data_IF_188133443985
#
_entry.id   IF_188133443985
#
_cell.length_a   1.000
_cell.length_b   1.000
_cell.length_c   1.000
_cell.angle_alpha   90.00
_cell.angle_beta   90.00
_cell.angle_gamma   90.00
#
_symmetry.space_group_name_H-M   'P 1'
#
loop_
_entity.id
_entity.type
_entity.pdbx_description
1 polymer ?
#
# COMPACT_ATOMS: atom_id res chain seq x y z
N UNK A 1 -3.22 -20.44 -0.68
CA UNK A 1 -3.46 -19.51 0.36
C UNK A 1 -2.33 -19.43 1.17
N UNK A 2 -1.46 -18.53 0.62
CA UNK A 2 -0.37 -18.14 1.30
C UNK A 2 -0.08 -18.19 2.60
N UNK A 3 0.67 -18.96 3.34
CA UNK A 3 1.61 -19.38 4.38
C UNK A 3 2.68 -18.95 4.65
N UNK A 4 2.68 -18.29 3.83
CA UNK A 4 4.05 -17.27 3.33
C UNK A 4 4.40 -16.39 4.66
N UNK A 5 3.70 -15.62 5.88
CA UNK A 5 4.46 -15.65 6.81
C UNK A 5 5.25 -16.53 7.55
N UNK A 6 4.36 -17.70 7.84
CA UNK A 6 5.15 -18.86 8.46
C UNK A 6 6.10 -18.91 7.90
N UNK A 7 6.60 -19.58 6.92
CA UNK A 7 7.34 -19.95 5.95
C UNK A 7 9.03 -18.91 5.99
N UNK A 8 8.49 -17.87 6.13
CA UNK A 8 9.63 -16.38 6.19
C UNK A 8 9.59 -15.82 7.48
N UNK A 9 9.09 -16.32 8.62
CA UNK A 9 9.29 -15.91 9.84
C UNK A 9 10.45 -15.16 10.65
N UNK A 10 10.42 -13.96 10.52
CA UNK A 10 11.77 -13.40 10.71
C UNK A 10 12.42 -13.83 12.03
N UNK A 11 13.73 -14.38 11.95
CA UNK A 11 14.70 -15.21 13.06
C UNK A 11 15.11 -13.58 14.17
N UNK A 12 14.14 -13.96 15.35
CA UNK A 12 14.91 -12.84 16.32
C UNK A 12 16.41 -13.10 16.51
N UNK A 13 17.02 -12.26 16.69
CA UNK A 13 18.30 -11.90 17.08
C UNK A 13 18.69 -12.33 18.04
N UNK A 14 19.89 -12.97 18.74
CA UNK A 14 19.89 -13.20 19.82
C UNK A 14 21.54 -12.43 20.23
N UNK A 15 22.03 -11.49 19.44
CA UNK A 15 23.24 -10.83 20.06
C UNK A 15 23.05 -9.81 19.18
N UNK A 16 23.97 -8.39 19.33
CA UNK A 16 24.10 -7.52 18.83
C UNK A 16 24.69 -7.56 17.35
N UNK A 17 25.27 -8.21 17.11
CA UNK A 17 25.66 -8.87 15.84
C UNK A 17 24.97 -9.20 14.66
N UNK A 18 23.72 -9.99 15.23
CA UNK A 18 22.77 -10.45 14.82
C UNK A 18 21.65 -9.48 14.23
N UNK A 19 21.53 -8.42 14.99
CA UNK A 19 21.14 -7.16 14.94
C UNK A 19 21.25 -6.60 13.49
N UNK A 20 22.55 -6.94 12.98
CA UNK A 20 22.73 -6.31 11.62
C UNK A 20 23.58 -4.51 12.33
N UNK A 21 23.14 -4.83 13.05
CA UNK A 21 23.26 -2.81 13.76
C UNK A 21 24.69 -2.82 14.51
N UNK A 22 25.45 -1.61 15.00
CA UNK A 22 26.60 -1.10 15.58
C UNK A 22 25.80 -1.00 16.80
N UNK A 23 26.81 -1.78 17.39
CA UNK A 23 26.44 -1.39 19.14
C UNK A 23 26.37 0.30 19.41
N UNK A 24 27.10 1.03 18.87
CA UNK A 24 26.74 2.46 19.41
C UNK A 24 25.88 3.00 18.50
N UNK A 25 24.65 2.50 17.56
CA UNK A 25 23.48 3.45 17.11
C UNK A 25 22.49 2.20 17.81
N UNK A 26 22.71 1.11 18.63
CA UNK A 26 22.08 0.60 19.62
C UNK A 26 22.02 1.73 20.85
N UNK A 27 22.71 2.17 21.80
CA UNK A 27 23.10 2.83 22.16
C UNK A 27 22.33 3.92 21.94
N UNK A 28 23.09 5.27 20.71
CA UNK A 28 22.24 6.14 20.77
C UNK A 28 20.88 5.85 20.97
N UNK A 29 19.85 4.67 19.87
CA UNK A 29 18.24 4.64 20.31
C UNK A 29 17.92 4.36 21.41
N UNK A 30 18.60 3.67 22.12
CA UNK A 30 17.96 3.81 23.38
C UNK A 30 18.52 4.41 24.33
N UNK A 31 19.35 5.75 24.31
CA UNK A 31 19.80 6.75 25.08
C UNK A 31 18.54 7.85 24.62
N UNK A 32 18.10 7.81 23.47
CA UNK A 32 16.95 8.66 23.17
C UNK A 32 15.75 8.25 23.31
N UNK A 33 15.50 7.17 23.41
CA UNK A 33 13.94 6.55 24.23
C UNK A 33 14.13 7.01 25.30
N UNK A 34 15.41 6.93 26.30
CA UNK A 34 15.12 7.19 27.40
C UNK A 34 14.89 8.83 27.67
N UNK A 35 15.65 9.42 27.04
CA UNK A 35 15.39 10.57 26.86
C UNK A 35 14.21 11.31 26.85
N UNK A 36 13.55 10.76 26.00
CA UNK A 36 11.96 11.15 25.82
C UNK A 36 11.08 10.69 26.65
N UNK A 37 11.27 9.67 27.03
CA UNK A 37 10.26 9.24 28.41
C UNK A 37 10.78 9.46 29.80
N UNK A 38 11.85 10.34 29.76
CA UNK A 38 12.22 10.75 30.92
C UNK A 38 12.87 9.18 32.06
N UNK A 39 12.33 8.55 32.11
CA UNK A 39 12.72 7.42 32.51
C UNK A 39 12.04 6.15 32.59
N UNK A 40 13.24 4.79 32.01
CA UNK A 40 12.55 3.71 31.94
C UNK A 40 12.99 2.61 32.20
N UNK A 41 12.07 1.51 32.12
CA UNK A 41 13.04 0.05 32.68
C UNK A 41 12.97 -0.60 31.37
N UNK A 42 14.11 -1.72 31.64
CA UNK A 42 14.73 -2.28 30.67
C UNK A 42 13.76 -3.07 30.05
N UNK A 43 12.91 -3.18 30.01
CA UNK A 43 11.48 -4.07 29.88
C UNK A 43 10.80 -3.46 28.39
N UNK A 44 10.58 -2.28 28.75
CA UNK A 44 10.25 -1.09 27.82
C UNK A 44 11.41 -0.27 26.82
N UNK A 45 12.35 -0.49 27.36
CA UNK A 45 13.37 -0.43 26.27
C UNK A 45 13.77 -1.17 25.49
N UNK A 46 13.38 -2.91 25.56
CA UNK A 46 13.57 -3.66 24.75
C UNK A 46 11.76 -3.45 24.29
N UNK A 47 11.49 -3.32 24.42
CA UNK A 47 9.61 -3.34 23.44
C UNK A 47 9.77 -2.12 22.89
N UNK A 48 10.31 -0.76 23.12
CA UNK A 48 10.48 0.28 22.35
C UNK A 48 11.15 0.41 20.81
N UNK A 49 11.61 -0.42 21.21
CA UNK A 49 13.11 -1.24 20.34
C UNK A 49 12.95 -2.24 19.47
N UNK A 50 12.01 -2.78 19.92
CA UNK A 50 11.41 -4.42 19.58
C UNK A 50 12.54 -5.43 19.29
N UNK A 51 13.80 -5.27 20.66
CA UNK A 51 14.76 -6.04 20.30
C UNK A 51 14.53 -6.62 22.17
N UNK A 52 15.42 -8.08 21.76
CA UNK A 52 15.36 -8.95 22.90
C UNK A 52 15.92 -8.41 24.13
N UNK A 53 15.22 -8.68 25.11
CA UNK A 53 15.53 -8.11 26.38
C UNK A 53 17.25 -8.43 26.78
N UNK A 54 17.19 -9.96 26.16
CA UNK A 54 18.66 -10.49 26.92
C UNK A 54 19.64 -10.05 26.70
N UNK A 55 20.18 -10.47 25.75
CA UNK A 55 21.53 -10.53 25.14
C UNK A 55 21.84 -9.04 24.67
N UNK A 56 21.14 -8.84 23.67
CA UNK A 56 20.66 -7.15 22.69
C UNK A 56 21.09 -6.07 23.44
N UNK A 57 19.25 -6.10 24.61
CA UNK A 57 19.53 -4.94 25.25
C UNK A 57 20.23 -4.86 26.56
N UNK A 58 20.49 -5.85 27.34
CA UNK A 58 21.47 -5.44 28.55
C UNK A 58 22.35 -5.00 28.23
N UNK A 59 23.05 -6.21 26.81
CA UNK A 59 24.68 -5.48 26.63
C UNK A 59 24.28 -4.07 26.23
N UNK A 60 23.98 -3.33 25.61
CA UNK A 60 23.27 -2.16 25.29
C UNK A 60 23.74 -0.99 26.00
N UNK A 61 22.71 -1.33 27.47
CA UNK A 61 22.94 -0.49 28.81
C UNK A 61 23.76 -0.70 29.71
N UNK A 62 24.71 -1.96 29.73
CA UNK A 62 26.02 -2.40 30.53
C UNK A 62 26.83 -1.50 29.62
N UNK A 63 26.46 -1.35 27.98
CA UNK A 63 27.80 -0.08 27.69
C UNK A 63 27.31 1.19 27.75
N UNK A 64 26.51 1.75 27.93
CA UNK A 64 25.34 3.03 28.22
C UNK A 64 26.35 3.34 30.06
N UNK A 65 26.10 2.46 30.91
CA UNK A 65 26.02 2.28 32.23
C UNK A 65 27.63 2.55 32.36
N UNK A 66 28.63 1.82 31.69
CA UNK A 66 29.77 1.71 31.40
C UNK A 66 30.42 3.29 30.83
N UNK A 67 30.05 3.61 30.29
CA UNK A 67 30.07 5.00 29.31
C UNK A 67 29.59 6.17 30.53
N UNK A 68 29.01 6.01 31.61
CA UNK A 68 28.24 6.49 32.81
C UNK A 68 27.42 7.45 31.82
N UNK A 69 26.89 7.38 30.96
CA UNK A 69 25.53 7.85 29.66
C UNK A 69 23.79 7.66 30.29
N UNK A 70 24.10 6.77 31.54
CA UNK A 70 22.85 6.51 32.13
C UNK A 70 22.86 6.18 33.35
N UNK A 71 21.84 6.68 34.32
CA UNK A 71 21.54 6.43 35.92
C UNK A 71 21.18 5.64 36.47
N UNK A 72 21.02 4.77 37.36
CA UNK A 72 20.09 4.02 37.83
C UNK A 72 19.10 4.54 38.95
N UNK A 73 17.53 4.52 38.92
CA UNK A 73 17.31 4.91 39.48
C UNK A 73 16.60 3.98 40.59
N UNK A 74 16.11 3.50 41.99
CA UNK A 74 15.14 2.48 42.34
C UNK A 74 13.59 3.00 41.65
N UNK A 75 12.71 1.82 41.73
CA UNK A 75 11.75 1.75 42.00
C UNK A 75 11.18 2.08 42.98
N UNK A 76 9.93 3.00 43.23
CA UNK A 76 9.72 3.29 44.20
C UNK A 76 8.38 2.68 44.42
N UNK A 77 8.12 1.78 45.66
CA UNK A 77 7.15 0.80 45.63
C UNK A 77 6.45 -0.56 44.78
N UNK A 78 7.24 -0.97 44.36
CA UNK A 78 7.42 -2.35 43.48
C UNK A 78 8.50 -3.22 44.05
N UNK A 79 8.25 -4.76 43.26
CA UNK A 79 9.08 -5.60 44.11
C UNK A 79 10.88 -5.50 43.60
N UNK A 80 11.53 -5.81 44.73
CA UNK A 80 12.88 -5.59 44.84
C UNK A 80 13.98 -5.36 43.47
N UNK A 81 13.07 -5.69 42.82
CA UNK A 81 14.02 -6.17 41.26
C UNK A 81 14.17 -5.44 39.85
N UNK A 82 12.80 -3.94 39.91
CA UNK A 82 12.60 -3.43 38.69
C UNK A 82 13.71 -2.03 38.74
N UNK A 83 15.33 -2.01 37.87
CA UNK A 83 16.08 -1.47 37.70
C UNK A 83 15.54 -0.48 36.61
N UNK A 84 15.72 1.02 37.13
CA UNK A 84 15.23 2.31 35.80
C UNK A 84 15.92 2.64 35.72
N UNK A 85 15.93 3.18 34.50
CA UNK A 85 17.26 4.40 33.76
C UNK A 85 16.68 5.36 33.49
N UNK A 86 17.72 6.04 33.80
CA UNK A 86 17.59 7.49 33.54
C UNK A 86 18.72 8.43 32.77
N UNK A 87 18.51 9.14 31.95
CA UNK A 87 19.85 9.73 31.45
C UNK A 87 20.63 10.77 32.22
N UNK A 88 22.03 10.48 32.63
CA UNK A 88 23.26 11.20 33.18
C UNK A 88 23.06 12.62 32.97
N UNK A 89 23.93 13.56 33.85
CA UNK A 89 24.54 15.17 32.85
C UNK A 89 25.37 14.53 31.99
N UNK A 90 26.39 13.19 31.75
CA UNK A 90 27.05 13.27 30.63
C UNK A 90 26.22 12.84 29.22
N UNK A 91 25.16 11.88 29.73
CA UNK A 91 24.46 11.77 28.35
C UNK A 91 23.62 12.71 27.87
N UNK A 92 22.45 13.65 28.59
CA UNK A 92 22.51 14.64 28.28
C UNK A 92 23.23 15.56 27.44
N UNK A 93 24.47 15.64 27.59
CA UNK A 93 25.46 16.38 26.37
C UNK A 93 25.63 15.59 25.53
N UNK A 94 25.89 14.38 25.44
CA UNK A 94 26.21 13.52 24.29
C UNK A 94 24.51 13.42 23.21
N UNK A 95 23.42 13.27 23.98
CA UNK A 95 22.00 13.75 23.34
C UNK A 95 22.19 14.88 22.58
N UNK A 96 22.18 15.75 22.78
CA UNK A 96 22.27 17.25 21.82
C UNK A 96 22.71 16.71 20.61
N UNK A 97 24.44 16.54 20.99
CA UNK A 97 24.93 15.80 19.80
C UNK A 97 23.91 14.93 18.46
N UNK A 98 23.55 13.46 19.36
CA UNK A 98 22.60 12.79 18.36
C UNK A 98 21.60 13.50 17.95
N UNK A 99 20.70 14.36 18.70
CA UNK A 99 19.83 14.83 17.81
C UNK A 99 19.66 16.08 17.22
N UNK A 100 21.06 16.55 16.84
CA UNK A 100 21.85 17.43 15.91
C UNK A 100 22.13 16.38 14.50
N UNK A 101 22.13 15.16 14.58
CA UNK A 101 22.38 13.90 13.35
C UNK A 101 20.72 13.34 12.92
N UNK A 102 20.40 12.85 13.79
CA UNK A 102 19.00 12.32 13.71
C UNK A 102 18.06 12.70 14.85
N UNK A 103 16.59 12.60 14.59
CA UNK A 103 15.66 12.86 15.41
C UNK A 103 15.08 11.55 15.59
N UNK A 104 15.43 10.19 15.24
CA UNK A 104 14.40 8.85 15.34
C UNK A 104 14.62 8.60 16.36
N UNK A 105 13.28 7.88 16.45
CA UNK A 105 12.99 7.89 17.99
C UNK A 105 11.66 6.59 17.80
N UNK A 106 11.95 5.04 17.93
CA UNK A 106 11.02 4.21 17.74
C UNK A 106 11.89 2.58 17.21
N UNK A 107 11.28 2.00 16.85
CA UNK A 107 11.88 0.39 16.69
C UNK A 107 13.34 0.38 16.41
N UNK A 108 14.51 -0.63 16.59
CA UNK A 108 15.30 -0.56 15.98
C UNK A 108 15.26 -0.84 14.48
N UNK A 109 16.23 0.14 13.33
CA UNK A 109 16.08 -0.53 12.79
C UNK A 109 16.43 -2.24 12.11
N UNK A 110 16.16 -2.06 10.93
CA UNK A 110 16.89 -3.61 10.12
C UNK A 110 18.01 -3.39 9.33
N UNK A 111 18.95 -3.91 8.99
CA UNK A 111 19.90 -4.02 7.54
C UNK A 111 19.83 -3.85 6.61
N UNK A 112 19.93 -3.37 5.50
CA UNK A 112 19.90 -3.32 4.28
C UNK A 112 19.78 -4.55 3.63
N UNK A 113 20.42 -5.23 3.51
CA UNK A 113 20.54 -6.64 3.11
C UNK A 113 19.49 -7.68 3.73
N UNK A 114 18.96 -7.56 5.04
CA UNK A 114 17.59 -7.94 5.72
C UNK A 114 16.93 -7.67 5.30
N UNK A 115 16.38 -6.39 5.30
CA UNK A 115 15.27 -5.99 4.14
C UNK A 115 15.07 -6.47 2.53
N UNK A 116 16.51 -6.47 2.17
CA UNK A 116 16.75 -6.99 0.44
C UNK A 116 16.74 -8.73 0.25
N UNK A 117 16.85 -9.41 1.17
CA UNK A 117 16.62 -10.97 1.55
C UNK A 117 15.06 -11.13 1.74
N UNK A 118 14.71 -10.08 2.99
CA UNK A 118 13.12 -10.77 2.87
C UNK A 118 12.35 -10.32 1.88
N UNK A 119 12.58 -9.03 1.08
CA UNK A 119 11.26 -8.91 0.09
C UNK A 119 11.44 -9.83 -0.91
N UNK A 120 12.58 -10.30 -0.99
CA UNK A 120 12.72 -11.34 -2.18
C UNK A 120 12.19 -13.42 -1.88
N UNK A 121 12.22 -13.47 -0.84
CA UNK A 121 12.02 -13.98 -0.53
C UNK A 121 10.12 -14.54 -0.36
N UNK A 122 9.75 -13.31 -0.13
CA UNK A 122 7.92 -12.86 0.10
C UNK A 122 6.90 -12.80 -1.47
N UNK A 123 8.16 -12.93 -2.35
CA UNK A 123 8.11 -12.64 -4.10
C UNK A 123 6.90 -12.81 -4.26
N UNK A 124 5.47 -11.84 -4.74
CA UNK A 124 4.55 -12.11 -5.36
C UNK A 124 4.51 -12.86 -6.84
N UNK A 125 5.28 -13.47 -7.34
CA UNK A 125 5.46 -13.81 -8.85
C UNK A 125 5.12 -15.61 -8.74
N UNK A 126 4.42 -16.34 -7.47
CA UNK A 126 4.37 -17.62 -7.81
C UNK A 126 2.35 -18.06 -7.33
N UNK A 127 1.82 -17.05 -7.01
CA UNK A 127 0.37 -17.26 -6.61
C UNK A 127 -0.68 -17.09 -7.89
N UNK A 128 -0.76 -18.38 -8.01
CA UNK A 128 -1.57 -17.87 -9.82
C UNK A 128 -2.98 -17.41 -9.47
N UNK A 129 -3.46 -16.40 -10.36
CA UNK A 129 -4.79 -15.96 -10.08
C UNK A 129 -5.58 -16.63 -10.99
N UNK A 130 -6.40 -17.12 -10.66
CA UNK A 130 -7.78 -17.56 -11.41
C UNK A 130 -8.90 -16.62 -12.15
N UNK A 131 -8.91 -16.84 -13.36
CA UNK A 131 -10.10 -16.42 -14.02
C UNK A 131 -11.27 -16.07 -13.45
N UNK A 132 -11.85 -17.00 -12.17
CA UNK A 132 -12.93 -17.25 -11.69
C UNK A 132 -12.73 -16.03 -10.33
N UNK A 133 -11.46 -15.75 -9.73
CA UNK A 133 -10.90 -14.61 -9.06
C UNK A 133 -10.89 -12.80 -9.23
N UNK A 134 -10.49 -13.10 -10.42
CA UNK A 134 -10.63 -11.78 -11.19
C UNK A 134 -12.28 -11.41 -11.83
N UNK A 135 -13.16 -12.07 -12.05
CA UNK A 135 -14.52 -11.90 -12.19
C UNK A 135 -15.35 -11.73 -11.14
N UNK A 136 -14.39 -12.44 -9.76
CA UNK A 136 -15.56 -12.22 -8.60
C UNK A 136 -14.82 -10.91 -8.05
N UNK A 137 -13.42 -10.33 -8.42
CA UNK A 137 -12.97 -9.05 -8.02
C UNK A 137 -13.90 -8.10 -8.53
N UNK A 138 -13.70 -8.18 -9.91
CA UNK A 138 -14.41 -6.94 -10.96
C UNK A 138 -16.08 -7.37 -10.69
N UNK A 139 -16.81 -8.22 -10.03
CA UNK A 139 -18.10 -8.55 -10.50
C UNK A 139 -19.26 -6.69 -10.53
N UNK A 140 -18.27 -6.09 -9.66
CA UNK A 140 -18.98 -4.91 -9.57
C UNK A 140 -19.10 -3.83 -10.84
N UNK A 141 -18.25 -4.65 -12.36
CA UNK A 141 -18.08 -3.67 -13.02
C UNK A 141 -18.49 -4.27 -14.30
N UNK A 142 -19.50 -4.07 -15.33
CA UNK A 142 -19.57 -4.60 -16.68
C UNK A 142 -18.64 -4.21 -17.44
N UNK A 143 -17.95 -5.65 -17.53
CA UNK A 143 -16.70 -5.81 -18.32
C UNK A 143 -16.46 -6.36 -19.77
N UNK A 144 -16.34 -6.07 -20.81
CA UNK A 144 -16.14 -7.79 -22.11
C UNK A 144 -15.42 -8.87 -20.99
N UNK A 145 -15.81 -9.70 -21.61
CA UNK A 145 -15.02 -10.99 -21.51
C UNK A 145 -13.84 -11.05 -21.92
N UNK A 146 -13.36 -10.27 -23.26
CA UNK A 146 -11.97 -10.22 -23.40
C UNK A 146 -10.96 -9.24 -22.88
N UNK A 147 -11.09 -8.47 -22.08
CA UNK A 147 -11.08 -7.37 -20.97
C UNK A 147 -9.96 -8.67 -20.46
N UNK A 148 -11.36 -9.13 -19.37
CA UNK A 148 -10.59 -9.90 -18.06
C UNK A 148 -9.86 -10.80 -18.70
N UNK A 149 -9.94 -11.74 -20.06
CA UNK A 149 -9.32 -12.60 -20.81
C UNK A 149 -7.26 -12.02 -21.22
N UNK A 150 -7.03 -10.76 -20.88
CA UNK A 150 -6.26 -10.08 -21.06
C UNK A 150 -5.77 -9.48 -19.15
N UNK A 151 -6.80 -9.30 -18.53
CA UNK A 151 -5.42 -8.54 -17.17
C UNK A 151 -5.54 -10.05 -16.29
N UNK A 152 -5.89 -11.76 -16.84
CA UNK A 152 -5.26 -12.35 -15.52
C UNK A 152 -3.72 -12.80 -15.86
N UNK A 153 -3.27 -12.78 -17.35
CA UNK A 153 -1.63 -12.94 -17.39
C UNK A 153 -0.93 -11.50 -17.06
N UNK A 154 -1.75 -10.93 -17.48
CA UNK A 154 -0.78 -9.57 -17.12
C UNK A 154 -0.54 -9.23 -15.63
N UNK A 155 -1.31 -9.95 -14.42
CA UNK A 155 -1.32 -9.59 -13.28
C UNK A 155 -0.56 -10.92 -12.66
N UNK A 156 -0.63 -11.91 -13.25
CA UNK A 156 -0.31 -13.32 -13.02
C UNK A 156 1.44 -13.26 -13.31
N UNK A 157 1.77 -12.30 -14.61
CA UNK A 157 3.46 -12.02 -14.82
C UNK A 157 3.86 -11.29 -13.86
N UNK A 158 3.24 -10.65 -12.53
CA UNK A 158 4.15 -9.30 -11.71
C UNK A 158 4.40 -8.13 -12.33
N UNK A 159 4.02 -8.24 -13.68
CA UNK A 159 4.35 -7.03 -14.41
C UNK A 159 3.45 -5.55 -13.97
N UNK A 160 3.99 -4.63 -15.01
CA UNK A 160 3.12 -3.75 -14.68
C UNK A 160 2.16 -3.40 -16.02
N UNK A 161 0.83 -3.03 -15.66
CA UNK A 161 -0.20 -2.69 -16.76
C UNK A 161 -0.37 -1.23 -17.03
N UNK A 162 -0.86 -1.24 -18.24
CA UNK A 162 -1.21 -0.12 -18.52
C UNK A 162 -2.38 -0.08 -18.85
N UNK A 163 -3.95 0.22 -18.02
CA UNK A 163 -5.44 1.11 -18.39
C UNK A 163 -5.57 1.97 -18.92
N UNK A 164 -5.21 2.48 -20.30
CA UNK A 164 -6.07 3.86 -20.98
C UNK A 164 -7.40 3.69 -21.72
N UNK A 165 -8.05 4.74 -21.44
CA UNK A 165 -8.99 4.92 -22.46
C UNK A 165 -10.25 6.17 -22.08
N UNK A 166 -11.31 6.66 -22.20
CA UNK A 166 -11.58 7.63 -22.21
C UNK A 166 -11.82 7.34 -20.42
N UNK A 167 -12.07 9.15 -20.26
CA UNK A 167 -12.52 9.32 -18.43
C UNK A 167 -13.40 8.59 -18.12
N UNK A 168 -13.93 8.67 -17.05
CA UNK A 168 -15.27 7.74 -16.54
C UNK A 168 -15.49 6.18 -16.83
N UNK A 169 -15.06 5.29 -18.00
CA UNK A 169 -15.43 4.13 -17.96
C UNK A 169 -14.45 2.81 -16.91
N UNK A 170 -14.05 3.13 -15.75
CA UNK A 170 -13.47 2.53 -14.80
C UNK A 170 -12.64 1.81 -14.85
N UNK A 171 -11.42 2.38 -14.87
CA UNK A 171 -9.82 2.20 -14.84
C UNK A 171 -9.41 2.05 -13.67
N UNK A 172 -9.78 3.23 -12.94
CA UNK A 172 -9.57 3.45 -11.41
C UNK A 172 -10.21 2.30 -10.67
N UNK A 173 -11.30 1.78 -10.71
CA UNK A 173 -11.84 0.95 -10.32
C UNK A 173 -11.35 -0.66 -11.05
N UNK A 174 -11.09 -0.51 -12.14
CA UNK A 174 -10.31 -1.86 -12.19
C UNK A 174 -9.36 -2.14 -11.66
N UNK A 175 -8.52 -1.26 -11.42
CA UNK A 175 -7.15 -1.51 -11.00
C UNK A 175 -7.07 -1.38 -8.92
N UNK A 176 -7.90 -1.10 -8.83
CA UNK A 176 -8.30 -0.91 -7.01
C UNK A 176 -9.20 -2.29 -6.86
N UNK A 177 -9.77 -3.15 -8.13
CA UNK A 177 -10.35 -4.78 -7.77
C UNK A 177 -9.32 -5.61 -8.12
N UNK A 178 -8.35 -5.03 -8.94
CA UNK A 178 -6.95 -5.86 -8.96
C UNK A 178 -6.56 -5.73 -8.01
N UNK A 179 -6.01 -5.18 -6.90
CA UNK A 179 -5.83 -4.96 -6.07
C UNK A 179 -5.78 -5.81 -4.67
N UNK A 180 -7.50 -5.70 -5.05
CA UNK A 180 -8.08 -6.94 -3.94
C UNK A 180 -7.60 -8.33 -3.94
N UNK A 181 -7.30 -8.68 -5.53
CA UNK A 181 -6.72 -10.21 -6.00
C UNK A 181 -5.35 -10.37 -4.91
N UNK A 182 -4.55 -9.35 -4.50
CA UNK A 182 -3.33 -9.37 -3.80
C UNK A 182 -3.85 -10.54 -2.28
N UNK A 183 -3.91 -11.44 -2.13
CA UNK A 183 -3.87 -12.32 -1.09
C UNK A 183 -2.76 -12.39 -0.77
N UNK A 184 -2.94 -13.02 0.97
CA UNK A 184 -1.81 -12.79 1.58
C UNK A 184 -1.14 -12.14 2.68
N UNK A 185 -0.49 -11.71 3.24
CA UNK A 185 0.04 -11.15 4.08
C UNK A 185 1.77 -11.32 4.12
N UNK A 186 2.40 -10.42 4.16
CA UNK A 186 3.91 -10.09 4.09
C UNK A 186 4.66 -9.50 5.59
N UNK A 187 5.83 -9.79 5.82
CA UNK A 187 6.62 -8.90 6.77
C UNK A 187 7.39 -7.31 5.55
N UNK A 188 7.55 -6.57 6.75
CA UNK A 188 7.73 -5.43 6.32
C UNK A 188 8.64 -4.94 7.79
N UNK A 189 9.77 -4.12 7.42
CA UNK A 189 10.51 -3.72 8.89
C UNK A 189 9.50 -2.27 8.72
N UNK A 190 9.94 -1.73 10.35
CA UNK A 190 9.82 -0.45 10.67
C UNK A 190 10.72 0.93 9.64
N UNK A 191 11.54 0.24 9.76
CA UNK A 191 12.60 1.21 9.43
C UNK A 191 13.70 0.32 8.62
N UNK A 192 14.92 1.02 7.93
CA UNK A 192 16.22 -0.10 7.39
C UNK A 192 17.27 1.21 7.98
N UNK A 193 18.11 0.65 8.16
CA UNK A 193 19.61 1.15 7.74
C UNK A 193 21.03 1.61 6.75
N UNK A 194 20.60 2.03 6.35
CA UNK A 194 21.92 2.51 5.17
C UNK A 194 22.91 3.38 5.65
N UNK A 195 24.14 3.22 5.79
CA UNK A 195 25.08 4.15 5.90
C UNK A 195 25.01 5.29 7.08
N UNK A 196 24.73 5.19 8.41
CA UNK A 196 24.58 5.17 9.47
C UNK A 196 23.03 6.21 9.16
N UNK A 197 22.15 6.06 8.29
CA UNK A 197 21.09 6.89 8.09
C UNK A 197 19.66 6.09 8.32
N UNK A 198 18.69 6.27 9.14
CA UNK A 198 18.04 5.60 8.87
C UNK A 198 16.46 5.95 7.91
N UNK A 199 15.95 4.65 7.49
CA UNK A 199 14.93 5.10 6.19
C UNK A 199 13.40 4.16 6.85
N UNK A 200 12.52 5.12 7.08
CA UNK A 200 11.30 4.34 7.69
C UNK A 200 10.93 4.21 6.58
N UNK A 201 10.16 3.02 6.93
CA UNK A 201 9.81 2.18 5.81
C UNK A 201 7.91 1.61 6.17
N UNK A 202 8.26 1.38 7.03
CA UNK A 202 6.72 1.28 7.92
C UNK A 202 6.05 2.74 7.96
N UNK A 203 4.60 2.65 7.42
CA UNK A 203 3.73 3.78 7.13
C UNK A 203 1.90 3.31 8.16
N UNK A 204 1.43 4.12 8.72
CA UNK A 204 0.12 3.22 9.41
C UNK A 204 -0.45 3.83 8.85
N UNK A 205 -0.70 4.75 7.79
CA UNK A 205 -1.66 5.27 6.55
C UNK A 205 -1.71 4.40 5.63
N UNK A 206 -0.95 3.61 5.50
CA UNK A 206 -0.60 2.59 3.85
C UNK A 206 -0.80 1.17 4.48
N UNK A 207 -0.05 0.89 5.24
CA UNK A 207 0.19 -0.18 5.78
C UNK A 207 -0.90 -0.84 6.51
N UNK A 208 -1.71 -1.98 6.27
CA UNK A 208 -2.43 -2.92 7.30
C UNK A 208 -1.99 -3.86 8.30
N UNK A 209 -1.83 -3.82 9.03
CA UNK A 209 -1.25 -4.27 10.01
C UNK A 209 -2.21 -5.97 10.46
N UNK A 210 -1.57 -6.96 10.49
CA UNK A 210 -2.20 -8.30 10.41
C UNK A 210 -2.49 -8.60 11.99
N UNK A 211 -3.75 -8.90 12.22
CA UNK A 211 -3.84 -9.27 14.05
C UNK A 211 -3.36 -10.81 14.23
N UNK A 212 -1.96 -10.60 15.11
CA UNK A 212 -1.77 -11.22 15.62
C UNK A 212 -2.61 -12.58 16.25
N UNK A 213 -2.92 -13.88 15.85
CA UNK A 213 -3.51 -14.69 17.57
C UNK A 213 -2.60 -15.73 17.71
N UNK A 214 -2.28 -16.22 18.88
CA UNK A 214 -1.19 -17.37 19.35
C UNK A 214 -1.67 -18.93 19.66
N UNK A 215 -1.98 -19.64 18.19
CA UNK A 215 -2.14 -21.24 18.39
C UNK A 215 -0.82 -21.88 18.58
N UNK A 216 -1.77 -23.34 19.45
CA UNK A 216 -0.44 -24.40 19.35
C UNK A 216 -0.57 -25.12 18.20
N UNK A 217 1.13 -24.86 17.69
CA UNK A 217 1.60 -26.04 16.55
C UNK A 217 0.80 -27.15 16.07
N UNK A 218 0.31 -27.75 16.75
CA UNK A 218 -0.55 -29.32 16.72
C UNK A 218 -1.96 -28.98 15.70
N UNK A 219 -2.76 -27.34 16.85
CA UNK A 219 -4.05 -26.87 15.91
C UNK A 219 -3.17 -26.26 14.58
N UNK A 220 -2.30 -25.67 14.35
CA UNK A 220 -1.89 -24.91 13.62
C UNK A 220 -1.52 -25.76 12.18
N UNK A 221 -0.35 -26.97 12.39
CA UNK A 221 -0.94 -28.54 11.86
C UNK A 221 -2.76 -29.29 11.60
N UNK A 222 -3.16 -29.22 12.06
CA UNK A 222 -4.97 -29.49 12.20
C UNK A 222 -5.18 -28.62 11.02
N UNK A 223 -5.19 -27.62 11.37
CA UNK A 223 -6.12 -26.20 10.81
C UNK A 223 -4.89 -26.38 8.78
N UNK A 224 -3.78 -25.97 9.06
CA UNK A 224 -3.34 -26.52 7.92
C UNK A 224 -3.45 -27.68 6.87
N UNK A 225 -3.71 -29.12 7.44
CA UNK A 225 -4.49 -29.51 6.87
C UNK A 225 -5.67 -29.83 6.05
N UNK A 226 -6.99 -28.87 6.74
CA UNK A 226 -8.30 -28.56 6.79
C UNK A 226 -8.38 -27.69 5.86
N UNK A 227 -7.34 -26.38 5.71
CA UNK A 227 -7.35 -25.65 4.41
C UNK A 227 -6.47 -25.75 3.22
N UNK A 228 -5.71 -27.49 3.36
CA UNK A 228 -5.48 -27.76 2.38
C UNK A 228 -6.41 -28.31 1.27
N UNK A 229 -7.41 -29.02 1.93
CA UNK A 229 -8.67 -29.75 1.74
C UNK A 229 -9.52 -28.84 1.65
N UNK A 230 -10.28 -27.38 2.20
CA UNK A 230 -10.65 -26.79 1.71
C UNK A 230 -10.31 -25.51 0.46
N UNK A 231 -9.33 -25.39 0.71
CA UNK A 231 -8.98 -24.66 -0.83
C UNK A 231 -9.22 -25.29 -2.18
N UNK A 232 -10.75 -25.89 -2.21
CA UNK A 232 -11.28 -25.76 -3.16
C UNK A 232 -12.49 -25.43 -3.04
N UNK A 233 -13.13 -24.16 -2.20
CA UNK A 233 -14.24 -23.62 -1.84
C UNK A 233 -13.91 -22.54 -0.88
N UNK A 234 -14.33 -21.24 -1.89
CA UNK A 234 -14.87 -19.77 -1.34
C UNK A 234 -14.39 -19.38 0.14
N UNK A 235 -13.64 -19.67 1.14
CA UNK A 235 -13.51 -18.75 2.60
C UNK A 235 -12.79 -17.79 2.52
N UNK A 236 -12.92 -16.36 2.13
CA UNK A 236 -12.02 -15.42 2.44
C UNK A 236 -12.12 -15.62 4.61
N UNK A 237 -11.66 -16.09 4.83
CA UNK A 237 -10.92 -15.82 6.31
C UNK A 237 -10.09 -14.73 6.06
N UNK A 238 -10.20 -14.19 7.41
CA UNK A 238 -9.58 -12.47 7.86
C UNK A 238 -8.33 -13.01 7.78
N UNK A 239 -7.09 -12.96 7.01
CA UNK A 239 -6.04 -13.11 7.51
C UNK A 239 -5.44 -12.58 8.87
N UNK A 240 -5.33 -14.12 9.79
CA UNK A 240 -5.00 -13.95 11.14
C UNK A 240 -3.45 -14.53 10.85
N UNK A 241 -2.78 -13.86 11.35
CA UNK A 241 -1.26 -14.03 11.81
C UNK A 241 -1.30 -14.98 12.76
N UNK A 242 -1.27 -16.94 12.57
CA UNK A 242 -1.18 -17.56 13.28
C UNK A 242 0.13 -18.07 13.86
N UNK A 243 0.42 -17.72 14.96
CA UNK A 243 2.25 -17.73 15.72
C UNK A 243 2.20 -18.91 16.00
N UNK A 244 2.96 -19.98 15.69
CA UNK A 244 3.58 -21.03 16.64
C UNK A 244 3.70 -20.74 18.18
N UNK A 245 3.21 -20.99 19.17
CA UNK A 245 3.29 -20.89 20.37
C UNK A 245 4.76 -21.27 20.56
N UNK A 246 5.47 -20.68 21.29
CA UNK A 246 7.16 -20.60 22.22
C UNK A 246 8.01 -20.39 20.59
N UNK A 247 7.39 -19.79 19.83
CA UNK A 247 8.31 -19.74 18.66
C UNK A 247 8.38 -17.61 18.67
N UNK A 248 9.51 -17.02 19.81
CA UNK A 248 9.55 -15.69 18.99
C UNK A 248 10.09 -15.53 18.28
N UNK A 249 9.87 -14.86 17.71
CA UNK A 249 10.77 -13.92 16.24
C UNK A 249 10.95 -12.05 16.18
N UNK A 250 11.65 -11.67 15.48
CA UNK A 250 11.74 -10.61 15.27
C UNK A 250 11.40 -9.21 14.94
N UNK A 251 10.60 -8.75 16.65
CA UNK A 251 9.47 -7.60 16.46
C UNK A 251 9.71 -6.66 15.76
N UNK A 252 11.31 -6.30 15.07
CA UNK A 252 11.26 -5.18 14.54
C UNK A 252 10.31 -5.37 12.52
N UNK A 253 9.96 -6.60 12.58
CA UNK A 253 9.32 -6.49 11.37
C UNK A 253 7.55 -6.89 11.79
N UNK A 254 7.08 -6.15 11.26
CA UNK A 254 5.38 -6.19 11.28
C UNK A 254 4.94 -7.18 9.82
N UNK A 255 3.54 -7.91 10.47
CA UNK A 255 3.16 -8.40 9.12
C UNK A 255 1.78 -7.82 8.56
N UNK A 256 1.94 -7.58 7.55
CA UNK A 256 0.94 -6.74 6.84
C UNK A 256 0.43 -7.57 5.89
N UNK A 257 -1.22 -6.94 5.58
CA UNK A 257 -1.80 -7.09 4.40
C UNK A 257 -0.74 -6.76 3.17
N UNK A 258 -0.84 -7.53 2.26
CA UNK A 258 -0.10 -7.35 0.79
C UNK A 258 -0.46 -5.56 0.68
N UNK A 259 0.32 -4.92 0.62
CA UNK A 259 0.25 -3.20 0.46
C UNK A 259 -0.89 -2.84 -0.99
N UNK A 260 -1.67 -2.56 -1.03
CA UNK A 260 -1.81 -1.44 -2.41
C UNK A 260 -1.91 -0.27 -1.92
N UNK A 261 -0.95 0.72 -3.02
CA UNK A 261 -0.93 2.05 -2.17
C UNK A 261 -0.66 2.73 -3.70
N UNK A 262 -2.12 3.96 -3.42
CA UNK A 262 -2.45 4.54 -4.61
C UNK A 262 -1.66 5.89 -4.93
N UNK A 263 -1.53 5.84 -6.33
CA UNK A 263 -0.75 7.55 -6.33
C UNK A 263 -1.39 8.16 -7.33
N UNK A 264 -2.05 9.31 -6.80
CA UNK A 264 -3.28 10.10 -7.85
C UNK A 264 -2.26 11.62 -8.09
N UNK A 265 -3.74 12.50 -8.48
CA UNK A 265 -2.98 13.48 -9.15
C UNK A 265 -1.37 14.62 -7.77
N UNK A 266 -1.61 14.31 -6.69
CA UNK A 266 -0.84 14.84 -5.07
C UNK A 266 0.79 13.97 -5.69
N UNK A 267 0.63 12.99 -6.77
CA UNK A 267 1.87 12.25 -6.82
C UNK A 267 3.01 13.11 -7.08
N UNK A 268 4.28 13.77 -6.66
CA UNK A 268 5.38 14.49 -7.23
C UNK A 268 6.42 13.23 -7.64
N UNK A 269 7.50 14.05 -8.54
CA UNK A 269 8.77 12.85 -8.40
C UNK A 269 9.66 12.71 -7.35
N UNK A 270 9.49 13.96 -6.44
CA UNK A 270 9.94 13.63 -4.62
C UNK A 270 9.69 12.41 -3.82
N UNK A 271 8.35 12.09 -4.11
CA UNK A 271 7.50 10.70 -3.88
C UNK A 271 7.87 9.26 -4.12
N UNK A 272 9.38 9.57 -5.46
CA UNK A 272 9.76 8.40 -5.85
C UNK A 272 11.08 8.35 -5.32
N UNK A 273 11.47 9.07 -4.69
CA UNK A 273 13.20 9.10 -4.17
C UNK A 273 12.97 9.59 -2.92
N UNK A 274 13.94 9.07 -1.58
CA UNK A 274 14.02 9.42 -1.02
C UNK A 274 13.46 10.65 -0.19
N UNK A 275 12.75 11.00 0.71
CA UNK A 275 12.11 12.21 1.09
C UNK A 275 12.80 12.58 2.43
N UNK A 276 13.94 13.16 2.18
CA UNK A 276 14.83 13.52 3.96
C UNK A 276 14.41 14.97 4.75
N UNK A 277 13.09 14.59 5.98
CA UNK A 277 12.97 15.75 6.23
C UNK A 277 14.22 16.29 7.58
N UNK A 278 14.04 17.54 6.73
CA UNK A 278 15.14 18.52 7.84
C UNK A 278 15.20 18.52 9.31
N UNK A 279 13.49 18.50 9.51
CA UNK A 279 12.99 18.29 11.16
C UNK A 279 13.48 17.24 11.71
N UNK A 280 13.02 16.01 11.61
CA UNK A 280 13.31 15.04 12.13
C UNK A 280 14.95 14.39 11.70
N UNK A 281 15.60 14.90 10.98
CA UNK A 281 16.74 14.51 10.35
C UNK A 281 17.13 12.98 10.45
N UNK A 282 15.90 12.02 9.26
CA UNK A 282 16.04 10.61 9.09
C UNK A 282 14.96 10.94 7.43
N UNK A 283 15.10 9.64 6.79
CA UNK A 283 14.54 9.45 5.41
C UNK A 283 13.39 8.77 5.66
N UNK A 284 12.51 9.23 4.59
CA UNK A 284 11.17 8.58 4.50
C UNK A 284 11.23 7.76 2.81
N UNK A 285 10.94 6.16 3.21
CA UNK A 285 11.34 5.13 2.01
C UNK A 285 10.12 5.82 1.13
N UNK A 286 10.70 5.74 -0.18
CA UNK A 286 9.74 6.14 -1.88
C UNK A 286 8.22 5.49 -1.48
N UNK A 287 7.54 5.52 -2.18
CA UNK A 287 6.05 4.75 -2.24
C UNK A 287 6.42 3.41 -2.81
N UNK A 288 6.86 3.20 -4.04
CA UNK A 288 7.41 2.10 -5.03
C UNK A 288 7.95 1.22 -3.70
N UNK A 289 9.07 1.43 -2.50
CA UNK A 289 9.57 0.96 -1.72
C UNK A 289 8.63 0.41 -0.26
N UNK A 290 7.99 1.30 -0.42
CA UNK A 290 6.44 1.06 0.57
C UNK A 290 5.41 -0.47 0.08
N UNK A 291 5.68 0.08 -1.08
CA UNK A 291 4.55 -1.08 -2.06
C UNK A 291 5.01 -2.25 -2.32
N UNK A 292 6.60 -2.61 -2.10
CA UNK A 292 7.20 -3.86 -1.74
C UNK A 292 6.25 -5.48 -1.66
N UNK A 293 6.41 -6.46 -2.11
CA UNK A 293 5.35 -7.60 -2.16
C UNK A 293 3.69 -7.01 -2.75
N UNK A 294 3.49 -6.27 -3.18
CA UNK A 294 2.02 -5.30 -3.36
C UNK A 294 1.94 -4.94 -4.40
N UNK A 295 1.22 -3.95 -4.76
CA UNK A 295 0.48 -3.04 -5.80
C UNK A 295 0.92 -1.63 -5.91
N UNK A 296 1.28 -0.96 -6.86
CA UNK A 296 0.88 0.57 -7.11
C UNK A 296 0.30 0.84 -7.94
N UNK A 297 -0.57 1.60 -7.33
CA UNK A 297 -1.55 2.18 -8.57
C UNK A 297 -1.45 3.62 -8.94
N UNK A 298 -1.06 3.80 -10.08
CA UNK A 298 -0.88 4.67 -10.84
C UNK A 298 -2.27 5.68 -11.22
N UNK A 299 -2.99 6.29 -10.86
CA UNK A 299 -4.39 6.54 -11.02
C UNK A 299 -4.30 8.21 -11.49
N UNK A 300 -4.91 8.64 -12.13
CA UNK A 300 -5.23 9.62 -13.74
C UNK A 300 -3.64 10.09 -14.11
N UNK A 301 -3.14 9.34 -14.63
CA UNK A 301 -1.43 9.19 -15.19
C UNK A 301 -1.34 10.39 -16.06
N UNK A 302 -0.56 11.46 -16.07
CA UNK A 302 -1.26 13.23 -17.17
C UNK A 302 -2.02 13.91 -16.12
N UNK A 303 -2.25 14.19 -14.90
CA UNK A 303 -2.88 15.10 -13.93
C UNK A 303 -2.01 15.34 -13.10
N UNK A 304 -0.61 14.52 -12.80
CA UNK A 304 0.04 15.18 -12.17
C UNK A 304 0.98 15.95 -11.76
N UNK A 305 1.60 16.93 -10.73
CA UNK A 305 2.36 17.77 -10.93
C UNK A 305 3.55 17.50 -11.39
N UNK A 306 4.18 16.53 -11.60
CA UNK A 306 5.02 15.57 -12.59
C UNK A 306 4.27 15.54 -13.83
N UNK A 307 5.23 15.47 -14.71
CA UNK A 307 4.92 14.83 -15.62
C UNK A 307 5.16 14.02 -16.07
N UNK A 308 3.83 13.41 -16.43
CA UNK A 308 4.31 11.66 -16.92
C UNK A 308 5.33 10.65 -17.39
N UNK A 309 5.95 11.84 -18.35
CA UNK A 309 7.20 11.04 -18.86
C UNK A 309 8.72 10.79 -17.64
N UNK A 310 8.66 12.01 -16.86
CA UNK A 310 9.58 11.97 -15.66
C UNK A 310 9.28 10.85 -14.83
N UNK A 311 8.28 10.38 -14.78
CA UNK A 311 8.05 9.59 -13.84
C UNK A 311 8.47 7.99 -14.41
N UNK A 312 7.46 8.05 -15.55
CA UNK A 312 8.02 6.87 -16.77
C UNK A 312 9.30 6.89 -17.09
N UNK A 313 10.31 7.78 -17.01
CA UNK A 313 11.54 7.57 -17.16
C UNK A 313 12.28 7.26 -15.64
N UNK A 314 11.91 7.67 -14.32
CA UNK A 314 12.75 7.57 -13.27
C UNK A 314 12.66 5.73 -13.05
N UNK A 315 11.53 4.94 -14.08
CA UNK A 315 11.35 3.54 -13.24
C UNK A 315 11.51 2.65 -14.68
N UNK A 316 11.61 3.44 -15.64
CA UNK A 316 12.89 2.11 -16.84
C UNK A 316 13.40 1.54 -16.49
N UNK A 317 14.15 1.79 -15.62
CA UNK A 317 15.88 0.68 -14.93
C UNK A 317 14.92 -0.39 -14.03
N UNK A 318 14.20 -0.04 -12.73
CA UNK A 318 13.10 -0.42 -11.94
C UNK A 318 12.26 -1.51 -12.44
N UNK A 319 11.21 -1.15 -13.52
CA UNK A 319 10.65 -1.82 -14.06
C UNK A 319 11.35 -3.12 -15.17
N UNK A 320 12.47 -2.79 -15.79
CA UNK A 320 13.26 -3.77 -16.36
C UNK A 320 13.70 -4.97 -15.52
N UNK A 321 14.53 -4.43 -14.86
CA UNK A 321 15.53 -5.19 -13.70
C UNK A 321 15.04 -5.37 -12.42
N UNK A 322 13.86 -5.01 -11.84
CA UNK A 322 13.64 -5.19 -10.99
C UNK A 322 14.50 -4.84 -9.42
N UNK A 323 14.55 -3.35 -9.44
CA UNK A 323 16.11 -3.16 -8.47
C UNK A 323 15.61 -1.66 -9.10
N UNK A 324 15.34 -0.89 -7.81
CA UNK A 324 15.57 0.26 -7.55
C UNK A 324 16.74 0.95 -6.90
N UNK A 325 17.44 2.44 -7.44
CA UNK A 325 18.42 3.12 -7.37
C UNK A 325 18.29 3.98 -6.59
N UNK A 326 18.86 4.33 -5.02
CA UNK A 326 17.99 4.96 -4.29
C UNK A 326 19.61 5.58 -3.57
N UNK A 327 18.98 7.04 -3.78
CA UNK A 327 20.32 8.26 -3.34
C UNK A 327 20.32 8.79 -2.00
N UNK A 328 20.99 8.64 -0.54
CA UNK A 328 21.24 9.64 0.04
C UNK A 328 21.47 10.83 0.18
N UNK A 329 21.98 12.06 0.96
CA UNK A 329 21.90 13.07 0.44
C UNK A 329 23.73 13.62 0.69
N UNK A 330 24.29 12.41 0.94
CA UNK A 330 25.77 12.07 1.50
C UNK A 330 26.07 11.61 0.15
N UNK A 331 25.53 11.41 -0.95
CA UNK A 331 25.40 11.16 -2.50
C UNK A 331 25.33 9.72 -2.52
N UNK A 332 25.60 9.03 -1.25
CA UNK A 332 25.54 7.29 -1.14
C UNK A 332 24.37 6.79 -2.43
N UNK A 333 25.05 5.70 -3.05
CA UNK A 333 23.87 5.20 -3.98
C UNK A 333 23.61 3.20 -3.19
N UNK A 334 22.50 3.10 -3.20
CA UNK A 334 22.31 2.04 -2.67
C UNK A 334 20.98 1.41 -3.71
N UNK A 335 21.03 0.07 -3.71
CA UNK A 335 19.95 -0.48 -4.32
C UNK A 335 18.66 -1.35 -3.86
N UNK A 336 17.85 -1.39 -3.89
CA UNK A 336 16.58 -1.89 -3.31
C UNK A 336 15.68 -2.74 -4.36
N UNK A 337 15.04 -3.66 -3.48
CA UNK A 337 14.33 -4.41 -4.79
C UNK A 337 13.23 -3.72 -5.42
N UNK A 338 12.66 -4.06 -6.50
CA UNK A 338 11.35 -3.35 -6.68
C UNK A 338 10.60 -4.53 -7.33
N UNK A 339 10.09 -5.28 -6.36
CA UNK A 339 9.15 -6.17 -6.19
C UNK A 339 7.81 -5.81 -6.33
N UNK A 340 6.92 -5.11 -6.86
CA UNK A 340 5.66 -4.30 -6.97
C UNK A 340 5.27 -4.40 -8.80
N UNK A 341 3.72 -4.49 -8.19
CA UNK A 341 3.43 -4.62 -9.32
C UNK A 341 2.58 -3.53 -9.91
N UNK A 342 2.95 -2.94 -10.88
CA UNK A 342 1.99 -1.16 -10.94
C UNK A 342 1.36 -1.16 -12.30
N UNK A 343 0.08 -0.36 -11.75
CA UNK A 343 -0.74 -0.14 -12.59
C UNK A 343 -0.67 1.13 -13.08
N UNK A 344 -0.95 1.51 -14.17
CA UNK A 344 -0.75 2.97 -14.72
C UNK A 344 -2.48 3.03 -15.61
N UNK A 345 -3.30 3.99 -14.46
CA UNK A 345 -4.60 4.44 -15.17
C UNK A 345 -4.72 6.04 -16.12
N UNK A 346 -4.79 5.78 -17.06
CA UNK A 346 -4.51 7.19 -17.91
C UNK A 346 -5.71 7.07 -18.74
N UNK A 347 -6.29 9.00 -18.76
CA UNK A 347 -6.75 9.01 -20.10
C UNK A 347 -6.25 9.47 -21.61
N UNK A 348 -4.76 9.50 -21.58
CA UNK A 348 -4.12 9.51 -22.56
C UNK A 348 -3.10 8.36 -23.28
N UNK A 349 -3.33 8.08 -24.71
CA UNK A 349 -2.75 7.17 -25.10
C UNK A 349 -1.01 6.49 -25.11
N UNK A 350 -0.72 5.29 -24.87
CA UNK A 350 0.56 5.11 -24.27
C UNK A 350 1.65 5.84 -25.36
N UNK A 351 1.09 6.15 -26.28
CA UNK A 351 2.43 6.95 -27.30
C UNK A 351 2.05 8.43 -26.93
N UNK A 352 1.15 9.11 -26.52
CA UNK A 352 1.06 10.60 -25.82
C UNK A 352 2.20 10.79 -25.10
N UNK A 353 2.47 9.64 -24.48
CA UNK A 353 3.21 9.24 -22.82
C UNK A 353 4.46 9.48 -23.00
N UNK A 354 4.98 8.92 -23.70
CA UNK A 354 6.36 7.94 -23.88
C UNK A 354 6.49 7.65 -24.80
N UNK A 355 8.10 7.75 -25.20
CA UNK A 355 8.39 6.91 -26.14
C UNK A 355 8.20 5.54 -26.72
N UNK A 356 7.96 4.57 -27.51
CA UNK A 356 7.98 3.42 -28.03
C UNK A 356 9.10 2.75 -27.35
N UNK A 357 10.20 3.34 -27.47
CA UNK A 357 11.06 2.30 -27.00
C UNK A 357 11.40 1.86 -25.21
N UNK A 358 10.28 2.58 -24.55
CA UNK A 358 9.81 2.58 -22.70
C UNK A 358 8.42 1.54 -23.52
N UNK A 359 7.31 1.53 -24.07
CA UNK A 359 6.47 1.18 -24.32
C UNK A 359 6.88 -0.44 -25.13
N UNK A 360 7.98 -0.64 -24.91
CA UNK A 360 8.33 -1.61 -25.14
C UNK A 360 8.72 -3.03 -23.83
N UNK A 361 8.97 -2.08 -22.44
CA UNK A 361 9.39 -2.42 -21.34
C UNK A 361 7.72 -2.80 -20.63
N UNK A 362 6.90 -2.09 -21.17
CA UNK A 362 5.46 -2.18 -20.05
C UNK A 362 4.48 -3.37 -21.56
N UNK A 363 4.32 -4.61 -21.04
CA UNK A 363 4.34 -5.75 -21.53
C UNK A 363 2.41 -5.44 -21.96
N UNK A 364 1.72 -5.45 -21.13
CA UNK A 364 0.69 -5.15 -20.91
C UNK A 364 -0.33 -3.59 -21.12
N UNK A 365 -0.94 -3.64 -22.16
CA UNK A 365 -1.88 -2.20 -22.78
C UNK A 365 -3.16 -2.90 -22.82
N UNK A 366 -4.09 -2.43 -21.82
CA UNK A 366 -5.38 -2.82 -22.12
C UNK A 366 -6.02 -1.37 -22.56
N UNK A 367 -6.92 -1.04 -23.38
CA UNK A 367 -7.89 -0.20 -23.69
C UNK A 367 -9.22 -0.73 -23.44
N UNK A 368 -9.24 0.68 -22.49
CA UNK A 368 -10.90 0.36 -22.26
C UNK A 368 -12.00 1.66 -22.80
N UNK A 369 -12.41 0.54 -23.14
CA UNK A 369 -13.73 1.38 -24.61
C UNK A 369 -14.39 1.99 -23.59
N UNK A 370 -15.45 2.80 -24.41
CA UNK A 370 -16.52 3.10 -23.84
C UNK A 370 -18.19 1.76 -23.77
N UNK A 371 -18.56 1.77 -22.98
CA UNK A 371 -19.37 0.90 -22.94
C UNK A 371 -20.25 0.68 -24.55
N UNK A 372 -20.85 -0.42 -24.77
CA UNK A 372 -21.84 -0.67 -25.74
C UNK A 372 -23.09 -0.24 -25.00
N UNK A 373 -24.46 -0.39 -25.60
CA UNK A 373 -25.72 0.37 -25.03
C UNK A 373 -25.89 -0.42 -24.47
N UNK A 374 -26.00 -2.19 -24.42
CA UNK A 374 -26.64 -3.30 -23.75
C UNK A 374 -25.63 -3.26 -22.32
N UNK A 375 -24.66 -2.73 -22.59
CA UNK A 375 -23.68 -2.60 -21.44
C UNK A 375 -23.77 -1.21 -20.27
N UNK A 376 -24.30 -0.32 -21.35
CA UNK A 376 -24.69 0.82 -20.58
C UNK A 376 -25.91 0.39 -19.95
N UNK A 377 -27.00 -0.15 -20.53
CA UNK A 377 -28.36 -0.48 -19.45
C UNK A 377 -28.12 -1.58 -18.44
N UNK A 378 -27.19 -2.63 -18.67
CA UNK A 378 -26.55 -3.28 -18.00
C UNK A 378 -25.92 -2.56 -16.29
N UNK A 379 -25.11 -1.74 -16.38
CA UNK A 379 -24.60 -0.65 -15.53
C UNK A 379 -25.62 0.07 -14.95
N UNK A 380 -26.88 0.79 -15.95
CA UNK A 380 -27.61 1.35 -15.47
C UNK A 380 -28.77 0.47 -14.42
N UNK A 381 -28.90 -0.60 -14.81
CA UNK A 381 -29.97 -1.23 -13.87
C UNK A 381 -28.94 -2.00 -12.28
N UNK A 382 -27.29 -2.06 -12.77
CA UNK A 382 -26.94 -1.89 -10.86
C UNK A 382 -27.12 -1.00 -10.08
N UNK A 383 -26.43 -0.27 -10.98
CA UNK A 383 -26.48 1.55 -10.39
C UNK A 383 -28.34 1.69 -9.43
N UNK A 384 -28.87 1.57 -10.37
CA UNK A 384 -30.37 1.96 -9.97
C UNK A 384 -30.46 0.96 -8.92
N UNK A 385 -29.89 -0.45 -8.66
CA UNK A 385 -30.16 -1.33 -7.31
C UNK A 385 -29.96 -0.65 -6.41
N UNK A 386 -28.62 0.15 -6.40
CA UNK A 386 -27.57 0.31 -5.38
C UNK A 386 -28.00 1.67 -4.93
N UNK A 387 -28.77 2.41 -5.45
CA UNK A 387 -29.44 3.63 -5.13
C UNK A 387 -30.81 3.36 -4.82
N UNK A 388 -31.11 2.22 -4.80
CA UNK A 388 -32.71 2.37 -3.98
C UNK A 388 -33.56 2.47 -5.31
N UNK A 389 -33.38 2.88 -6.65
CA UNK A 389 -34.37 3.83 -7.63
C UNK A 389 -35.36 2.16 -8.10
N UNK A 390 -36.21 2.54 -8.18
CA UNK A 390 -37.05 1.20 -9.50
C UNK A 390 -36.22 1.67 -10.83
N UNK A 391 -35.90 0.35 -11.44
CA UNK A 391 -35.34 0.76 -12.88
C UNK A 391 -36.81 0.74 -13.85
N UNK A 392 -37.01 1.11 -14.84
CA UNK A 392 -37.44 1.40 -16.24
C UNK A 392 -37.26 1.68 -17.05
N UNK A 393 -37.17 0.08 -18.57
CA UNK A 393 -36.72 0.49 -19.46
C UNK A 393 -37.18 1.51 -20.45
N UNK A 394 -38.15 1.64 -20.25
CA UNK A 394 -38.79 3.12 -20.94
C UNK A 394 -38.05 4.22 -21.04
N UNK A 395 -38.23 4.76 -19.63
CA UNK A 395 -37.11 5.83 -19.18
C UNK A 395 -35.97 5.75 -19.55
N UNK A 396 -35.09 4.84 -19.82
CA UNK A 396 -33.95 4.45 -20.07
C UNK A 396 -33.71 4.78 -21.18
N UNK A 397 -34.57 4.18 -22.54
CA UNK A 397 -34.83 4.42 -23.75
C UNK A 397 -34.91 5.87 -24.01
N UNK A 398 -35.85 6.40 -23.77
CA UNK A 398 -35.99 7.75 -23.78
C UNK A 398 -34.64 9.04 -23.13
N UNK A 399 -34.26 8.39 -21.90
CA UNK A 399 -32.81 9.13 -21.50
C UNK A 399 -32.04 8.77 -22.90
N UNK A 400 -31.62 7.83 -23.28
CA UNK A 400 -30.54 7.30 -24.29
C UNK A 400 -30.61 8.13 -25.76
N UNK A 401 -32.09 8.25 -25.91
CA UNK A 401 -32.21 8.76 -26.90
C UNK A 401 -32.85 10.51 -27.19
N UNK A 402 -32.59 11.11 -26.28
CA UNK A 402 -32.79 12.47 -25.92
C UNK A 402 -31.94 13.04 -25.52
N UNK A 403 -30.86 12.33 -24.46
CA UNK A 403 -29.91 12.57 -23.98
C UNK A 403 -28.69 12.46 -24.64
N UNK A 404 -28.18 11.68 -25.69
CA UNK A 404 -27.50 10.55 -26.21
C UNK A 404 -27.41 10.63 -27.80
N UNK A 405 -28.35 10.14 -28.37
CA UNK A 405 -28.22 10.07 -29.46
C UNK A 405 -28.43 11.32 -30.69
N UNK A 406 -29.68 12.49 -29.88
CA UNK A 406 -30.05 13.33 -30.83
C UNK A 406 -28.31 14.16 -30.20
N UNK A 407 -28.07 14.52 -29.16
CA UNK A 407 -26.31 15.30 -29.14
C UNK A 407 -25.53 14.84 -29.62
N UNK A 408 -25.31 13.56 -29.90
CA UNK A 408 -24.33 12.63 -30.23
C UNK A 408 -23.54 12.21 -29.37
N UNK A 409 -23.64 12.12 -28.15
CA UNK A 409 -23.03 12.38 -27.08
C UNK A 409 -22.54 10.52 -26.55
N UNK A 410 -21.35 10.21 -26.50
CA UNK A 410 -20.47 8.60 -25.93
C UNK A 410 -21.51 8.31 -25.09
N UNK A 411 -21.82 6.95 -24.54
CA UNK A 411 -21.87 6.63 -23.34
C UNK A 411 -20.54 6.50 -22.38
N UNK A 412 -20.72 7.23 -21.52
CA UNK A 412 -19.43 6.55 -20.35
C UNK A 412 -19.95 5.91 -19.58
N UNK A 413 -19.16 4.48 -18.42
CA UNK A 413 -19.60 3.77 -17.54
C UNK A 413 -20.06 4.31 -16.47
N UNK A 414 -19.42 5.46 -16.33
CA UNK A 414 -19.50 7.14 -14.92
C UNK A 414 -21.14 6.97 -14.81
N UNK A 415 -21.57 7.58 -15.99
CA UNK A 415 -22.69 8.78 -16.57
C UNK A 415 -23.62 7.86 -15.50
N UNK A 416 -23.90 6.69 -15.73
CA UNK A 416 -25.04 5.72 -15.00
C UNK A 416 -25.39 6.01 -13.70
N UNK A 417 -23.88 5.90 -12.92
CA UNK A 417 -23.63 6.39 -11.31
C UNK A 417 -24.32 7.70 -11.34
N UNK A 418 -23.23 8.71 -11.85
CA UNK A 418 -23.39 10.45 -12.11
C UNK A 418 -24.92 10.56 -12.25
N UNK A 419 -26.03 10.24 -12.78
CA UNK A 419 -27.39 10.77 -13.44
C UNK A 419 -27.64 9.69 -12.11
N UNK A 420 -28.09 9.05 -11.75
CA UNK A 420 -28.80 7.79 -10.27
C UNK A 420 -28.62 9.23 -9.10
N UNK A 421 -27.37 9.58 -9.05
CA UNK A 421 -26.49 10.43 -7.82
C UNK A 421 -27.41 11.72 -7.84
N UNK A 422 -27.59 12.12 -9.11
CA UNK A 422 -27.68 13.71 -9.22
C UNK A 422 -29.50 13.48 -9.27
N UNK A 423 -30.13 12.34 -9.27
CA UNK A 423 -31.66 12.28 -9.71
C UNK A 423 -31.75 11.60 -8.02
N UNK A 424 -31.03 11.18 -7.37
CA UNK A 424 -31.65 11.13 -6.01
C UNK A 424 -31.68 12.37 -5.15
N UNK A 425 -30.36 12.96 -5.27
CA UNK A 425 -30.00 14.33 -4.91
C UNK A 425 -31.21 15.33 -5.32
N UNK A 426 -31.80 15.20 -6.55
CA UNK A 426 -33.06 16.09 -6.81
C UNK A 426 -34.14 15.95 -6.43
N UNK A 427 -34.61 14.18 -6.03
CA UNK A 427 -35.68 14.24 -5.43
C UNK A 427 -35.96 13.97 -4.18
N UNK A 428 -34.65 13.83 -3.40
CA UNK A 428 -34.51 14.66 -1.86
C UNK A 428 -34.74 15.69 -1.73
N UNK A 429 -34.11 16.93 -2.17
CA UNK A 429 -34.71 17.99 -2.55
C UNK A 429 -35.71 18.31 -3.06
N UNK A 430 -36.66 18.07 -3.08
CA UNK A 430 -38.16 18.40 -3.58
C UNK A 430 -39.19 17.51 -2.66
N UNK A 431 -38.60 16.72 -1.88
CA UNK A 431 -39.46 15.49 -0.89
C UNK A 431 -40.16 14.41 -1.06
N UNK A 432 -39.68 13.85 -2.31
CA UNK A 432 -40.44 13.06 -3.75
C UNK A 432 -39.65 11.76 -3.13
N UNK A 433 -40.19 10.67 -3.86
CA UNK A 433 -39.47 9.02 -3.68
C UNK A 433 -38.63 9.46 -5.23
N UNK A 434 -37.48 8.63 -4.75
CA UNK A 434 -36.25 8.56 -6.05
C UNK A 434 -36.47 7.56 -7.03
N UNK A 435 -37.15 8.17 -8.47
CA UNK A 435 -37.51 7.11 -9.07
C UNK A 435 -37.03 7.60 -10.57
N UNK A 436 -37.24 7.00 -11.75
CA UNK A 436 -36.74 6.96 -13.18
C UNK A 436 -37.99 7.57 -13.31
N UNK A 437 -38.52 8.26 -13.28
CA UNK A 437 -39.83 9.14 -13.59
C UNK A 437 -38.92 10.56 -14.77
N UNK A 438 -39.96 10.41 -15.76
CA UNK A 438 -39.42 11.55 -16.95
C UNK A 438 -38.66 13.12 -16.37
N UNK A 439 -39.91 13.41 -15.37
CA UNK A 439 -39.48 14.74 -14.64
C UNK A 439 -38.23 14.58 -13.62
N UNK A 440 -37.70 13.91 -13.36
CA UNK A 440 -36.71 13.40 -12.53
C UNK A 440 -35.67 13.02 -13.59
N UNK A 441 -35.71 12.51 -13.96
CA UNK A 441 -34.73 12.10 -15.02
C UNK A 441 -34.08 13.37 -15.94
N UNK A 442 -35.21 14.08 -16.37
CA UNK A 442 -35.07 15.70 -17.54
C UNK A 442 -34.01 16.31 -16.40
N UNK A 443 -34.18 16.57 -15.08
CA UNK A 443 -34.19 17.44 -13.96
C UNK A 443 -32.23 16.75 -14.06
N UNK A 444 -32.55 15.39 -13.84
CA UNK A 444 -30.78 15.00 -13.46
C UNK A 444 -29.83 15.10 -14.95
N UNK A 445 -30.52 14.56 -16.22
CA UNK A 445 -29.52 15.25 -17.25
C UNK A 445 -29.76 16.48 -17.44
N UNK A 446 -30.32 17.37 -16.96
CA UNK A 446 -29.84 19.07 -17.06
C UNK A 446 -28.71 19.40 -15.90
N UNK A 447 -29.21 18.99 -14.49
CA UNK A 447 -28.16 18.94 -13.70
C UNK A 447 -26.29 18.77 -14.03
N UNK A 448 -26.49 17.42 -14.61
CA UNK A 448 -25.10 16.89 -14.98
C UNK A 448 -24.49 16.97 -16.39
N UNK A 449 -25.45 16.83 -17.16
CA UNK A 449 -25.09 16.72 -18.25
C UNK A 449 -25.03 18.27 -19.51
N UNK A 450 -25.65 18.88 -18.87
CA UNK A 450 -25.88 21.01 -19.39
C UNK A 450 -24.77 21.64 -18.96
N UNK A 451 -24.10 21.05 -17.50
CA UNK A 451 -22.87 21.38 -17.31
C UNK A 451 -21.31 21.37 -17.89
N UNK A 452 -21.68 19.99 -18.77
CA UNK A 452 -20.55 19.68 -19.61
C UNK A 452 -20.54 20.77 -20.50
N UNK A 453 -20.26 21.84 -20.69
CA UNK A 453 -19.98 23.09 -21.79
C UNK A 453 -19.18 22.22 -22.76
N UNK A 454 -19.51 22.40 -23.75
CA UNK A 454 -18.75 22.07 -25.09
C UNK A 454 -17.14 22.37 -25.29
N UNK A 455 -16.54 21.59 -25.00
CA UNK A 455 -14.83 21.99 -25.27
C UNK A 455 -15.06 22.66 -26.71
N UNK A 456 -14.62 24.37 -26.59
CA UNK A 456 -14.31 25.25 -27.99
C UNK A 456 -13.26 24.65 -28.49
N UNK A 457 -14.08 24.00 -29.61
CA UNK A 457 -12.89 23.74 -30.82
C UNK A 457 -11.96 25.13 -31.29
N UNK A 458 -10.87 25.30 -31.17
CA UNK A 458 -9.89 26.02 -31.60
C UNK A 458 -8.84 25.50 -31.53
#
# INVERSE_FOLDING_TARGET
>A
MGTGLIDHLPRQPRTVAETGLSLSLLAELTLKNIHFQSVLSAQEIADALKLPLGNVIRETLDHLQRERLVDLRASEGAAPVARLYSVSHIGQRRIREMLDHSRYVGPAPVELEQYVQMVHAQSFASEAVTPAAIRAALAHLVLNDDILAHLGPAITGGKSVFLFGNTGNGKTSIGLGLGTLLTGAIWIPYAIEVQGQIIKVFDPLRHRIVPQQTESESAILRRKGLLNQLARGQVELEATFILPANQPYDQRWIPIRRPLIVGGGELTLANLDLIFDPATRYYEAPQQMKANGGMFLLDDLGRQAAAPREILNRWIVPLDRRVDYLQLASGHRFQTPFDVAVVFATNLTPSDLVEESFLRRIRSKLYIPDPTWDQFREIFIHEAAHHGVAYSEQNLQYLISEYYHKPNRAPRGAHPRDLLDALVDIAKFQNCAPTMSKPLVDAACQFYLMNEHPATSA
#
